data_IF_835805069910
#
_entry.id   IF_835805069910
#
_cell.length_a   1.000
_cell.length_b   1.000
_cell.length_c   1.000
_cell.angle_alpha   90.00
_cell.angle_beta   90.00
_cell.angle_gamma   90.00
#
_symmetry.space_group_name_H-M   'P 1'
#
loop_
_entity.id
_entity.type
_entity.pdbx_description
1 polymer ?
#
# COMPACT_ATOMS: atom_id res chain seq x y z
N UNK A 1 -9.03 -16.07 -15.46
CA UNK A 1 -10.22 -16.09 -14.41
C UNK A 1 -9.38 -16.81 -13.17
N UNK A 2 -10.03 -15.56 -11.96
CA UNK A 2 -9.39 -16.52 -10.83
C UNK A 2 -10.24 -18.06 -10.61
N UNK A 3 -9.57 -19.53 -10.53
CA UNK A 3 -10.20 -20.68 -10.94
C UNK A 3 -11.66 -20.80 -9.82
N UNK A 4 -11.31 -20.59 -7.89
CA UNK A 4 -12.72 -20.69 -7.80
C UNK A 4 -13.62 -19.75 -7.94
N UNK A 5 -13.25 -18.66 -8.91
CA UNK A 5 -14.39 -17.53 -8.71
C UNK A 5 -14.70 -17.77 -10.38
N UNK A 6 -14.11 -18.45 -11.04
CA UNK A 6 -14.94 -19.09 -12.51
C UNK A 6 -15.52 -19.93 -11.72
N UNK A 7 -15.67 -21.19 -10.99
CA UNK A 7 -16.38 -22.02 -10.49
C UNK A 7 -17.74 -21.31 -9.96
N UNK A 8 -17.45 -20.20 -9.17
CA UNK A 8 -18.77 -19.58 -8.82
C UNK A 8 -19.43 -18.88 -9.29
N UNK A 9 -19.07 -18.29 -10.64
CA UNK A 9 -19.53 -17.36 -11.60
C UNK A 9 -20.31 -18.65 -13.00
N UNK A 10 -19.80 -19.63 -12.85
CA UNK A 10 -20.30 -20.84 -14.22
C UNK A 10 -21.54 -21.09 -13.46
N UNK A 11 -21.75 -21.13 -11.93
CA UNK A 11 -23.57 -21.29 -11.25
C UNK A 11 -24.34 -20.25 -11.64
N UNK A 12 -23.60 -19.00 -11.86
CA UNK A 12 -24.79 -17.99 -12.10
C UNK A 12 -25.98 -17.76 -13.72
N UNK A 13 -26.77 -17.77 -12.90
CA UNK A 13 -27.97 -17.40 -14.30
C UNK A 13 -27.72 -16.93 -15.32
N UNK A 14 -27.21 -15.96 -15.20
CA UNK A 14 -26.66 -14.96 -16.40
C UNK A 14 -25.24 -15.56 -16.84
N UNK A 15 -24.43 -16.33 -15.98
CA UNK A 15 -23.72 -16.65 -16.95
C UNK A 15 -23.68 -18.39 -17.60
N UNK A 16 -24.15 -19.16 -16.95
CA UNK A 16 -25.41 -20.44 -17.96
C UNK A 16 -25.85 -19.97 -19.02
N UNK A 17 -26.99 -18.63 -18.88
CA UNK A 17 -27.49 -17.84 -20.32
C UNK A 17 -26.30 -17.71 -21.56
N UNK A 18 -25.27 -17.01 -21.26
CA UNK A 18 -23.99 -16.64 -22.35
C UNK A 18 -23.78 -17.97 -22.64
N UNK A 19 -23.44 -19.57 -21.37
CA UNK A 19 -22.99 -20.50 -22.27
C UNK A 19 -24.02 -21.55 -23.47
N UNK A 20 -24.74 -21.19 -22.47
CA UNK A 20 -26.18 -21.69 -23.66
C UNK A 20 -26.70 -21.19 -25.06
N UNK A 21 -26.26 -19.82 -25.57
CA UNK A 21 -26.12 -18.99 -26.35
C UNK A 21 -24.76 -19.39 -27.09
N UNK A 22 -23.75 -19.79 -26.80
CA UNK A 22 -22.27 -19.86 -27.32
C UNK A 22 -22.00 -18.30 -27.43
N UNK A 23 -22.36 -17.61 -26.66
CA UNK A 23 -21.16 -16.70 -26.35
C UNK A 23 -20.20 -16.83 -25.48
N UNK A 24 -20.07 -17.52 -24.65
CA UNK A 24 -19.60 -18.04 -23.27
C UNK A 24 -18.82 -19.55 -23.70
N UNK A 25 -17.44 -19.57 -23.67
CA UNK A 25 -17.09 -20.97 -23.73
C UNK A 25 -16.25 -21.17 -22.34
N UNK A 26 -16.36 -22.22 -21.57
CA UNK A 26 -15.38 -22.34 -20.46
C UNK A 26 -14.32 -23.51 -21.08
N UNK A 27 -12.97 -23.03 -20.88
CA UNK A 27 -12.12 -23.94 -21.43
C UNK A 27 -11.17 -24.31 -20.30
N UNK A 28 -11.73 -24.51 -19.01
CA UNK A 28 -11.06 -25.14 -17.85
C UNK A 28 -9.77 -24.10 -17.99
N UNK A 29 -9.23 -24.79 -16.55
CA UNK A 29 -7.72 -24.31 -16.32
C UNK A 29 -6.59 -24.31 -17.26
N UNK A 30 -5.28 -23.31 -18.24
CA UNK A 30 -4.55 -23.58 -18.94
C UNK A 30 -3.46 -22.44 -18.80
N UNK A 31 -2.71 -23.20 -19.47
CA UNK A 31 -1.37 -21.92 -18.88
C UNK A 31 -0.34 -22.18 -17.82
N UNK A 32 0.21 -20.57 -17.87
CA UNK A 32 1.52 -20.44 -16.75
C UNK A 32 1.07 -20.70 -15.26
N UNK A 33 1.92 -20.94 -14.26
CA UNK A 33 1.42 -21.22 -12.90
C UNK A 33 1.55 -19.73 -12.50
N UNK A 34 0.39 -19.36 -11.57
CA UNK A 34 0.25 -18.20 -11.26
C UNK A 34 0.51 -18.56 -9.51
N UNK A 35 1.15 -17.66 -8.76
CA UNK A 35 0.94 -17.59 -7.05
C UNK A 35 0.15 -16.86 -6.65
N UNK A 36 -0.60 -16.50 -5.65
CA UNK A 36 -1.24 -15.47 -4.87
C UNK A 36 -0.57 -15.32 -3.69
N UNK A 37 -0.21 -13.86 -4.15
CA UNK A 37 -0.14 -12.85 -3.18
C UNK A 37 -0.90 -12.37 -1.98
N UNK A 38 0.26 -11.93 -0.93
CA UNK A 38 -0.88 -12.12 0.55
C UNK A 38 -1.75 -11.19 0.47
N UNK A 39 -2.87 -10.57 -0.90
CA UNK A 39 -3.99 -10.31 -1.06
C UNK A 39 -5.09 -11.15 -1.26
N UNK A 40 -4.52 -12.74 -1.79
CA UNK A 40 -4.95 -13.67 -2.16
C UNK A 40 -5.65 -13.41 -3.48
N UNK A 41 -6.30 -12.44 -3.65
CA UNK A 41 -6.80 -12.36 -4.70
C UNK A 41 -6.34 -11.56 -6.21
N UNK A 42 -5.00 -11.09 -6.04
CA UNK A 42 -3.76 -10.85 -6.76
C UNK A 42 -3.32 -11.84 -6.79
N UNK A 43 -2.42 -12.37 -8.34
CA UNK A 43 -1.40 -13.17 -8.92
C UNK A 43 -0.66 -12.90 -8.90
N UNK A 44 0.61 -13.42 -8.88
CA UNK A 44 2.16 -12.88 -9.45
C UNK A 44 2.58 -14.44 -10.24
N UNK A 45 3.62 -13.75 -11.47
CA UNK A 45 3.92 -14.88 -12.46
C UNK A 45 5.30 -14.14 -12.90
N UNK A 46 5.97 -14.92 -12.60
CA UNK A 46 7.65 -14.73 -12.84
C UNK A 46 7.72 -14.64 -14.31
N UNK A 47 7.20 -15.25 -15.14
CA UNK A 47 7.04 -15.11 -16.93
C UNK A 47 6.22 -14.10 -17.13
N UNK A 48 5.75 -13.52 -16.51
CA UNK A 48 4.04 -12.43 -17.13
C UNK A 48 4.79 -11.17 -16.94
N UNK A 49 4.21 -10.10 -17.85
CA UNK A 49 4.67 -8.82 -17.83
C UNK A 49 3.32 -8.22 -17.20
N UNK A 50 2.65 -9.02 -16.89
CA UNK A 50 1.30 -8.65 -15.82
C UNK A 50 0.88 -9.13 -14.48
N UNK A 51 0.88 -8.61 -13.28
CA UNK A 51 0.35 -9.31 -12.06
C UNK A 51 -1.39 -9.35 -12.53
N UNK A 52 -2.35 -10.13 -11.91
CA UNK A 52 -3.94 -9.68 -12.12
C UNK A 52 -4.37 -9.79 -11.07
N UNK A 53 -4.80 -8.87 -10.55
CA UNK A 53 -5.90 -8.84 -9.54
C UNK A 53 -7.41 -8.58 -9.95
N UNK A 54 -7.74 -10.11 -9.43
CA UNK A 54 -9.71 -10.46 -9.58
C UNK A 54 -10.60 -10.03 -8.52
N UNK A 55 -11.38 -9.32 -8.77
CA UNK A 55 -12.69 -9.76 -7.93
C UNK A 55 -12.66 -11.53 -7.55
N UNK A 56 -12.78 -11.60 -6.34
CA UNK A 56 -13.33 -12.52 -5.67
C UNK A 56 -14.02 -12.74 -4.67
N UNK A 57 -15.48 -13.18 -4.48
CA UNK A 57 -16.52 -13.10 -4.02
C UNK A 57 -16.14 -13.86 -2.43
N UNK A 58 -14.93 -13.33 -1.82
CA UNK A 58 -14.56 -13.99 -0.22
C UNK A 58 -14.47 -12.85 0.32
N UNK A 59 -14.57 -12.99 1.69
CA UNK A 59 -13.87 -12.29 2.87
C UNK A 59 -12.84 -12.24 3.53
N UNK A 60 -11.68 -11.36 3.35
CA UNK A 60 -10.79 -11.33 4.23
C UNK A 60 -10.59 -10.27 4.95
N UNK A 61 -10.10 -10.33 6.27
CA UNK A 61 -10.72 -9.90 7.51
C UNK A 61 -11.77 -8.63 7.17
N UNK A 62 -12.26 -7.77 7.48
CA UNK A 62 -13.06 -6.70 7.34
C UNK A 62 -14.06 -6.61 5.94
N UNK A 63 -13.40 -7.14 5.06
CA UNK A 63 -14.07 -6.18 3.52
C UNK A 63 -14.01 -7.77 2.71
N UNK A 64 -15.41 -8.41 1.72
CA UNK A 64 -15.49 -8.41 0.63
C UNK A 64 -14.38 -8.03 -0.31
N UNK A 65 -14.24 -9.41 -1.07
CA UNK A 65 -12.61 -8.80 -1.72
C UNK A 65 -13.34 -9.06 -3.37
N UNK A 66 -14.26 -8.77 -3.60
CA UNK A 66 -15.04 -8.51 -5.11
C UNK A 66 -14.28 -7.01 -5.07
N UNK A 67 -14.17 -6.60 -6.16
CA UNK A 67 -13.82 -5.26 -7.33
C UNK A 67 -15.18 -4.29 -7.55
N UNK A 68 -14.64 -3.29 -8.03
CA UNK A 68 -16.32 -2.33 -8.21
C UNK A 68 -15.33 -1.52 -9.60
N UNK A 69 -15.96 -1.15 -10.36
CA UNK A 69 -15.71 -0.22 -12.06
C UNK A 69 -15.32 0.84 -11.17
N UNK A 70 -15.57 1.61 -10.54
CA UNK A 70 -15.16 2.66 -9.38
C UNK A 70 -13.50 2.54 -9.29
N UNK A 71 -13.55 1.30 -8.57
CA UNK A 71 -11.91 0.68 -7.84
C UNK A 71 -10.90 0.68 -9.18
N UNK A 72 -11.69 0.29 -10.70
CA UNK A 72 -10.83 -0.16 -11.46
C UNK A 72 -10.24 1.04 -12.34
N UNK A 73 -11.41 2.07 -12.03
CA UNK A 73 -10.77 3.36 -12.26
C UNK A 73 -10.14 4.97 -11.85
N UNK A 74 -9.65 4.03 -10.61
CA UNK A 74 -8.44 4.49 -9.57
C UNK A 74 -7.62 4.30 -10.37
N UNK A 75 -7.10 2.53 -10.81
CA UNK A 75 -5.89 2.57 -11.44
C UNK A 75 -5.67 3.05 -12.78
N UNK A 76 -6.71 3.35 -13.32
CA UNK A 76 -6.70 3.96 -14.82
C UNK A 76 -6.44 5.38 -14.57
N UNK A 77 -7.27 6.13 -13.64
CA UNK A 77 -6.58 7.55 -13.23
C UNK A 77 -5.06 8.02 -13.06
N UNK A 78 -4.83 6.83 -12.14
CA UNK A 78 -3.20 7.27 -12.08
C UNK A 78 -2.58 6.98 -13.12
N UNK A 79 -2.44 5.46 -13.63
CA UNK A 79 -1.63 5.36 -14.95
C UNK A 79 -1.90 6.75 -16.10
N UNK A 80 -2.70 7.05 -16.45
CA UNK A 80 -2.88 8.45 -17.34
C UNK A 80 -2.26 9.57 -16.71
N UNK A 81 -2.42 9.62 -15.18
CA UNK A 81 -1.81 10.79 -14.68
C UNK A 81 -0.03 10.58 -14.80
N UNK A 82 0.19 9.33 -14.69
CA UNK A 82 1.94 9.10 -14.71
C UNK A 82 2.47 9.51 -15.67
N UNK A 83 1.62 10.05 -17.32
CA UNK A 83 2.07 10.27 -18.49
C UNK A 83 2.60 11.94 -18.59
N UNK A 84 2.14 12.39 -17.63
CA UNK A 84 2.44 13.81 -17.70
C UNK A 84 3.65 14.16 -17.05
N UNK A 85 4.02 15.56 -17.47
CA UNK A 85 5.22 16.08 -17.00
C UNK A 85 5.39 16.16 -15.89
N UNK A 86 4.52 16.44 -14.64
CA UNK A 86 4.61 16.93 -13.83
C UNK A 86 4.64 15.08 -12.84
N UNK A 87 4.17 14.11 -13.16
CA UNK A 87 4.79 13.02 -12.59
C UNK A 87 5.88 12.78 -13.19
N UNK A 88 6.52 12.95 -14.40
CA UNK A 88 7.81 13.01 -14.70
C UNK A 88 9.00 13.90 -13.48
N UNK A 89 8.61 15.03 -13.22
CA UNK A 89 9.32 15.58 -12.22
C UNK A 89 9.23 15.02 -10.71
N UNK A 90 7.94 14.28 -11.03
CA UNK A 90 8.21 13.70 -9.35
C UNK A 90 8.73 12.05 -9.23
N UNK A 91 9.09 11.38 -10.59
CA UNK A 91 9.71 10.43 -10.15
C UNK A 91 11.11 10.57 -10.72
N UNK A 92 11.78 12.03 -11.41
CA UNK A 92 12.69 12.22 -11.30
C UNK A 92 13.24 12.84 -9.85
N UNK A 93 12.54 13.26 -8.74
CA UNK A 93 13.30 13.12 -8.06
C UNK A 93 13.44 11.97 -7.03
N UNK A 94 12.32 11.28 -6.98
CA UNK A 94 12.58 9.74 -6.58
C UNK A 94 12.60 9.06 -7.61
N UNK A 95 14.04 8.59 -8.04
CA UNK A 95 13.67 7.41 -9.57
C UNK A 95 13.75 6.05 -8.54
N UNK A 96 14.00 5.70 -7.38
CA UNK A 96 13.58 4.64 -6.67
C UNK A 96 12.53 4.43 -5.91
N UNK A 97 11.59 5.56 -6.23
CA UNK A 97 10.08 5.21 -5.68
C UNK A 97 9.14 4.86 -7.14
N UNK A 98 8.86 3.93 -7.10
CA UNK A 98 8.04 3.84 -8.53
C UNK A 98 6.73 3.23 -7.71
N UNK A 99 5.35 3.03 -8.49
CA UNK A 99 3.85 2.18 -8.38
C UNK A 99 3.81 1.50 -9.87
N UNK A 100 3.45 0.27 -9.26
CA UNK A 100 3.00 -0.34 -10.12
C UNK A 100 1.23 -0.05 -10.42
N UNK A 101 1.69 0.39 -11.90
CA UNK A 101 0.12 1.19 -12.56
C UNK A 101 -0.78 -0.29 -12.56
N UNK A 102 -1.82 0.23 -12.34
CA UNK A 102 -3.30 -0.53 -12.92
C UNK A 102 -3.71 -0.14 -14.51
N UNK A 103 -3.39 -0.23 -15.16
CA UNK A 103 -3.57 0.71 -16.48
C UNK A 103 -4.44 -0.09 -17.28
N UNK A 104 -4.80 -1.36 -16.71
CA UNK A 104 -5.87 -2.21 -18.26
C UNK A 104 -7.18 -3.12 -17.09
N UNK A 105 -7.88 -2.97 -17.27
CA UNK A 105 -9.22 -3.83 -16.40
C UNK A 105 -10.13 -4.19 -17.65
N UNK A 106 -10.76 -5.38 -16.91
CA UNK A 106 -11.87 -6.17 -17.73
C UNK A 106 -12.79 -6.99 -17.20
N UNK A 107 -13.82 -6.95 -17.68
CA UNK A 107 -15.09 -7.71 -16.92
C UNK A 107 -16.00 -8.65 -17.99
N UNK A 108 -16.57 -9.46 -17.37
CA UNK A 108 -18.03 -10.03 -18.44
C UNK A 108 -19.04 -9.27 -18.18
N UNK A 109 -19.86 -9.18 -18.95
CA UNK A 109 -21.59 -8.79 -19.54
C UNK A 109 -22.41 -9.71 -19.79
N UNK A 110 -23.59 -9.56 -18.79
CA UNK A 110 -24.57 -10.50 -19.18
C UNK A 110 -25.52 -10.35 -20.79
N UNK A 111 -26.20 -11.39 -21.08
CA UNK A 111 -26.89 -10.98 -22.52
C UNK A 111 -27.50 -9.68 -22.52
N UNK A 112 -27.90 -9.05 -21.43
CA UNK A 112 -28.46 -7.70 -21.71
C UNK A 112 -27.66 -6.60 -21.64
N UNK A 113 -26.08 -6.94 -21.92
CA UNK A 113 -25.33 -5.87 -21.78
C UNK A 113 -24.61 -5.18 -20.42
N UNK A 114 -25.42 -5.83 -19.38
CA UNK A 114 -25.15 -5.14 -17.60
C UNK A 114 -24.00 -6.16 -17.64
N UNK A 115 -22.93 -5.33 -17.19
CA UNK A 115 -21.68 -5.72 -16.33
C UNK A 115 -21.91 -5.95 -15.07
N UNK A 116 -21.01 -7.29 -15.19
CA UNK A 116 -20.61 -8.26 -13.65
C UNK A 116 -19.22 -8.39 -13.15
N UNK A 117 -19.87 -7.56 -11.98
CA UNK A 117 -18.69 -6.63 -11.28
C UNK A 117 -17.67 -7.74 -10.60
N UNK A 118 -18.51 -9.34 -10.28
CA UNK A 118 -17.47 -10.18 -9.72
C UNK A 118 -16.86 -10.93 -10.81
N UNK A 119 -17.19 -10.69 -11.91
CA UNK A 119 -15.99 -11.17 -12.79
C UNK A 119 -14.77 -9.77 -13.42
N UNK A 120 -15.06 -8.92 -12.84
CA UNK A 120 -13.65 -7.92 -12.94
C UNK A 120 -12.59 -8.45 -12.60
N UNK A 121 -11.47 -8.15 -13.32
CA UNK A 121 -9.83 -8.10 -13.10
C UNK A 121 -9.44 -6.70 -13.47
N UNK A 122 -8.08 -6.44 -12.88
CA UNK A 122 -7.36 -5.66 -12.97
C UNK A 122 -5.85 -5.83 -12.99
N UNK A 123 -4.92 -5.35 -14.46
CA UNK A 123 -4.09 -5.88 -14.90
C UNK A 123 -3.52 -4.59 -13.81
N UNK A 124 -1.93 -5.52 -13.89
CA UNK A 124 -1.23 -4.52 -12.83
C UNK A 124 0.18 -4.90 -13.65
N UNK A 125 1.05 -4.01 -13.89
CA UNK A 125 2.13 -3.75 -14.05
C UNK A 125 3.28 -4.57 -13.35
N UNK A 126 3.79 -5.72 -13.77
CA UNK A 126 4.68 -6.55 -12.92
C UNK A 126 6.63 -5.92 -13.56
N UNK A 127 6.82 -5.26 -12.35
CA UNK A 127 7.69 -4.25 -12.83
C UNK A 127 8.85 -5.08 -12.63
N UNK A 128 8.44 -6.20 -11.72
CA UNK A 128 9.82 -7.35 -11.31
C UNK A 128 10.14 -8.42 -12.33
N UNK A 129 9.49 -8.35 -13.80
CA UNK A 129 9.66 -9.33 -14.94
C UNK A 129 10.94 -9.27 -15.10
N UNK A 130 11.67 -8.57 -15.06
CA UNK A 130 12.94 -8.17 -15.51
C UNK A 130 13.95 -8.81 -14.66
N UNK A 131 13.48 -9.42 -13.15
CA UNK A 131 14.49 -9.28 -11.73
C UNK A 131 13.89 -9.70 -11.53
N UNK A 132 13.19 -10.98 -11.80
CA UNK A 132 12.51 -12.17 -10.76
C UNK A 132 13.19 -12.34 -9.70
N UNK A 133 14.37 -12.13 -9.62
CA UNK A 133 15.10 -12.89 -8.33
C UNK A 133 15.19 -11.87 -7.15
N UNK A 134 15.31 -10.30 -7.85
CA UNK A 134 15.94 -9.50 -6.85
C UNK A 134 14.68 -9.07 -5.36
N UNK A 135 15.64 -8.91 -4.58
CA UNK A 135 15.34 -8.90 -3.25
C UNK A 135 14.40 -7.68 -3.15
N UNK A 136 13.41 -7.54 -3.61
CA UNK A 136 12.04 -6.69 -3.60
C UNK A 136 10.94 -7.55 -2.68
N UNK A 137 10.80 -7.25 -1.41
CA UNK A 137 9.87 -7.99 0.03
C UNK A 137 9.16 -7.04 0.55
N UNK A 138 7.55 -7.67 0.05
CA UNK A 138 6.37 -6.74 1.11
C UNK A 138 6.97 -6.65 2.58
N UNK A 139 6.47 -5.11 2.99
CA UNK A 139 7.45 -4.72 3.89
C UNK A 139 6.14 -5.62 5.24
N UNK A 140 5.26 -6.30 5.08
CA UNK A 140 4.49 -6.77 6.02
C UNK A 140 4.89 -8.05 6.45
N UNK A 141 6.06 -8.94 5.78
CA UNK A 141 6.32 -9.95 5.54
C UNK A 141 7.86 -9.90 6.37
N UNK A 142 8.29 -9.01 6.13
CA UNK A 142 9.90 -8.42 7.04
C UNK A 142 9.60 -8.34 8.74
N UNK A 143 8.24 -7.44 8.76
CA UNK A 143 7.89 -6.99 10.41
C UNK A 143 7.20 -8.20 10.92
N UNK A 144 6.32 -9.12 10.38
CA UNK A 144 5.44 -10.35 10.88
C UNK A 144 7.03 -11.07 11.99
N UNK A 145 6.39 -11.08 13.24
CA UNK A 145 6.80 -11.77 14.55
C UNK A 145 6.44 -13.25 13.48
N UNK A 146 8.13 -14.16 14.16
CA UNK A 146 7.92 -15.68 13.84
C UNK A 146 7.24 -16.37 14.79
N UNK A 147 6.23 -17.21 13.90
CA UNK A 147 5.78 -17.98 14.59
C UNK A 147 6.28 -18.78 15.96
N UNK A 148 7.49 -19.30 15.42
CA UNK A 148 8.09 -19.84 16.74
C UNK A 148 9.28 -18.70 17.14
N UNK A 149 8.74 -17.37 17.20
CA UNK A 149 9.51 -16.53 18.33
C UNK A 149 10.82 -16.71 17.77
N UNK A 150 11.29 -16.90 16.68
CA UNK A 150 12.95 -16.48 15.98
C UNK A 150 12.93 -15.11 15.62
N UNK A 151 13.84 -15.02 14.74
CA UNK A 151 14.11 -13.63 14.55
C UNK A 151 13.28 -13.23 13.06
N UNK A 152 12.01 -11.72 13.11
CA UNK A 152 11.78 -11.55 11.75
C UNK A 152 12.68 -11.69 10.52
N UNK A 153 11.72 -11.58 9.52
CA UNK A 153 12.69 -11.35 8.71
C UNK A 153 13.45 -9.91 8.25
N UNK A 154 12.72 -9.22 8.68
CA UNK A 154 13.90 -7.55 8.91
C UNK A 154 14.53 -7.81 9.86
N UNK A 155 14.50 -8.53 10.91
CA UNK A 155 15.84 -8.55 12.25
C UNK A 155 17.18 -9.62 11.37
N UNK A 156 16.65 -10.96 10.57
CA UNK A 156 17.30 -11.58 10.09
C UNK A 156 17.90 -10.60 9.04
N UNK A 157 17.52 -9.98 7.75
CA UNK A 157 18.37 -9.20 6.87
C UNK A 157 19.29 -8.18 7.58
N UNK A 158 18.74 -7.37 9.04
CA UNK A 158 20.16 -6.64 9.51
C UNK A 158 20.93 -7.33 9.86
N UNK A 159 20.99 -8.26 10.98
CA UNK A 159 21.76 -9.14 11.08
C UNK A 159 23.05 -9.60 9.81
N UNK A 160 22.01 -10.20 8.97
CA UNK A 160 23.64 -10.56 7.78
C UNK A 160 23.98 -8.72 6.96
N UNK A 161 23.17 -7.81 7.33
CA UNK A 161 23.71 -6.87 6.87
C UNK A 161 25.06 -6.28 7.79
N UNK A 162 24.46 -6.70 9.60
CA UNK A 162 25.54 -6.47 9.80
C UNK A 162 26.90 -6.84 9.60
N UNK A 163 26.80 -8.51 10.03
CA UNK A 163 27.49 -9.41 9.61
C UNK A 163 28.13 -8.89 8.10
N UNK A 164 28.04 -8.38 7.13
CA UNK A 164 28.28 -8.31 5.70
C UNK A 164 29.12 -7.08 6.01
N UNK A 165 28.82 -5.85 6.26
CA UNK A 165 29.28 -4.79 6.84
C UNK A 165 30.60 -4.81 7.91
N UNK A 166 30.47 -5.72 9.06
CA UNK A 166 31.43 -5.42 9.88
C UNK A 166 30.60 -4.16 10.77
N UNK A 167 29.32 -3.90 11.01
CA UNK A 167 28.72 -3.25 11.86
C UNK A 167 27.98 -3.93 13.48
N UNK A 168 28.41 -2.91 14.10
CA UNK A 168 27.52 -3.22 15.35
C UNK A 168 26.11 -3.46 14.94
N UNK A 169 25.02 -4.23 15.62
CA UNK A 169 23.52 -4.69 15.43
C UNK A 169 22.79 -3.11 15.24
N UNK A 170 23.62 -2.41 16.41
CA UNK A 170 22.49 -1.02 16.37
C UNK A 170 22.39 -0.32 15.64
N UNK A 171 24.03 -0.13 14.94
CA UNK A 171 24.40 0.85 13.97
C UNK A 171 24.10 0.01 12.24
N UNK A 172 23.77 -1.36 12.24
CA UNK A 172 23.05 -1.97 10.83
C UNK A 172 21.58 -1.30 11.05
N UNK A 173 20.58 -1.54 12.13
CA UNK A 173 19.39 -1.18 12.36
C UNK A 173 19.10 -0.07 12.09
N UNK A 174 19.93 1.14 12.42
CA UNK A 174 20.16 2.46 11.73
C UNK A 174 20.40 2.54 10.60
N UNK A 175 21.12 2.16 10.37
CA UNK A 175 21.51 2.03 8.37
C UNK A 175 20.46 1.77 7.57
N UNK A 176 19.26 0.57 7.90
CA UNK A 176 18.33 0.14 7.42
C UNK A 176 17.13 1.00 7.77
N UNK A 177 17.10 1.33 8.69
CA UNK A 177 15.81 2.47 9.36
C UNK A 177 16.11 3.79 8.34
N UNK A 178 17.39 4.69 8.40
CA UNK A 178 17.33 5.29 7.73
C UNK A 178 17.91 5.27 6.43
N UNK A 179 17.43 4.33 6.02
CA UNK A 179 17.56 3.96 4.46
C UNK A 179 15.96 3.38 4.43
N UNK A 180 15.25 3.37 4.86
CA UNK A 180 13.55 2.94 5.15
C UNK A 180 13.20 4.39 4.59
N UNK A 181 13.62 5.06 5.53
CA UNK A 181 12.89 6.39 5.66
C UNK A 181 13.31 7.25 4.41
N UNK A 182 14.41 7.60 3.78
CA UNK A 182 14.83 7.76 2.98
C UNK A 182 14.18 7.61 1.64
N UNK A 183 13.81 6.23 1.41
CA UNK A 183 13.34 5.41 -0.13
C UNK A 183 12.00 4.91 0.04
N UNK A 184 11.50 5.12 1.64
CA UNK A 184 9.99 4.86 1.45
C UNK A 184 8.70 5.48 1.94
N UNK A 185 9.74 6.39 3.34
CA UNK A 185 8.77 7.07 3.92
C UNK A 185 8.63 8.91 3.28
N UNK A 186 9.83 9.02 3.38
CA UNK A 186 10.12 10.75 2.61
C UNK A 186 9.30 10.52 1.50
N UNK A 187 9.73 10.14 0.08
CA UNK A 187 8.85 10.25 -0.98
C UNK A 187 7.60 10.26 -0.88
N UNK A 188 6.99 9.27 0.05
CA UNK A 188 5.34 8.92 0.30
C UNK A 188 4.73 10.64 0.85
N UNK A 189 5.31 11.18 1.97
CA UNK A 189 5.40 12.34 2.61
C UNK A 189 5.37 13.19 1.18
N UNK A 190 6.36 13.44 0.66
CA UNK A 190 6.77 14.56 -0.07
C UNK A 190 5.69 14.15 -1.50
N UNK A 191 5.53 13.21 -2.09
CA UNK A 191 4.70 12.77 -3.15
C UNK A 191 3.29 13.59 -3.00
N UNK A 192 2.56 13.52 -1.41
CA UNK A 192 1.32 14.18 -0.85
C UNK A 192 1.65 15.66 -0.12
N UNK A 193 2.55 16.09 0.14
CA UNK A 193 2.88 17.24 0.43
C UNK A 193 3.09 18.14 -0.87
N UNK A 194 3.85 17.96 -1.66
CA UNK A 194 4.33 19.02 -2.74
C UNK A 194 3.85 18.26 -4.35
N UNK A 195 2.72 17.09 -4.50
CA UNK A 195 2.18 16.98 -5.48
C UNK A 195 0.58 16.86 -5.28
N UNK A 196 0.43 16.81 -4.52
CA UNK A 196 -1.39 16.36 -3.65
C UNK A 196 -1.98 14.90 -3.83
N UNK A 197 -0.96 14.12 -4.28
CA UNK A 197 -0.88 12.92 -4.64
C UNK A 197 -0.54 11.96 -3.23
N UNK A 198 -2.18 11.13 -2.85
CA UNK A 198 -1.96 10.26 -1.62
C UNK A 198 -2.59 8.86 -1.72
N UNK A 199 -1.38 8.25 -1.48
CA UNK A 199 -1.04 6.49 -1.53
C UNK A 199 -1.05 6.15 0.28
N UNK A 200 -2.04 5.15 0.00
CA UNK A 200 -2.76 5.18 1.35
C UNK A 200 -1.41 3.36 1.34
N UNK A 201 -0.42 3.32 1.71
CA UNK A 201 0.57 2.89 2.11
C UNK A 201 0.83 2.05 2.91
N UNK A 202 -0.20 1.36 3.33
CA UNK A 202 -0.04 -0.03 4.72
C UNK A 202 1.00 -0.90 4.04
N UNK A 203 1.21 -1.36 5.09
CA UNK A 203 2.45 -2.46 5.54
C UNK A 203 2.24 -3.41 3.94
N UNK A 204 1.32 -4.11 3.42
CA UNK A 204 1.15 -4.73 2.50
C UNK A 204 0.81 -4.00 0.99
N UNK A 205 0.99 -2.64 1.08
CA UNK A 205 1.35 -2.11 -0.02
C UNK A 205 2.58 -1.15 -0.08
N UNK A 206 3.35 -2.04 0.63
CA UNK A 206 4.95 -1.24 0.84
C UNK A 206 6.20 -2.79 0.41
N UNK A 207 6.11 -2.56 -0.69
CA UNK A 207 6.96 -3.65 -1.90
C UNK A 207 8.46 -3.09 -1.30
N UNK A 208 9.56 -3.32 -0.37
CA UNK A 208 10.89 -2.75 -0.16
C UNK A 208 11.80 -3.46 -1.33
N UNK A 209 12.29 -2.32 -2.13
CA UNK A 209 13.63 -2.60 -2.69
C UNK A 209 14.45 -2.80 -2.15
N UNK A 210 15.80 -3.79 -2.17
CA UNK A 210 16.55 -4.20 -1.27
C UNK A 210 17.47 -4.45 -2.05
N UNK A 211 19.19 -3.91 -1.65
CA UNK A 211 20.20 -4.82 -2.37
C UNK A 211 21.48 -5.42 -1.05
N UNK A 212 21.61 -6.68 -1.06
CA UNK A 212 21.65 -7.10 0.04
C UNK A 212 21.60 -6.57 1.12
N UNK A 213 20.14 -7.14 1.59
CA UNK A 213 19.85 -6.84 2.90
C UNK A 213 19.52 -4.99 3.45
N UNK A 214 20.13 -4.57 2.85
CA UNK A 214 19.88 -3.18 2.88
C UNK A 214 18.71 -2.13 2.04
N UNK A 215 17.35 -1.48 2.07
CA UNK A 215 16.73 -0.55 1.41
C UNK A 215 17.33 0.38 0.31
N UNK A 216 17.02 -0.07 -0.86
CA UNK A 216 17.50 1.17 -1.96
C UNK A 216 16.30 1.72 -2.93
N UNK A 217 15.14 1.25 -2.91
CA UNK A 217 14.03 1.85 -3.36
C UNK A 217 12.25 1.02 -3.03
N UNK A 218 11.38 1.01 -3.37
CA UNK A 218 10.39 0.91 -3.27
C UNK A 218 9.35 0.62 -3.87
N UNK A 219 8.45 -0.06 -4.32
CA UNK A 219 7.35 -0.46 -5.41
C UNK A 219 6.05 -0.11 -4.62
N UNK A 220 4.91 0.53 -4.86
CA UNK A 220 4.02 0.99 -4.41
C UNK A 220 2.90 0.00 -5.10
N UNK A 221 2.17 -0.85 -4.45
CA UNK A 221 1.31 -1.52 -5.37
C UNK A 221 -0.32 -0.90 -4.73
N UNK A 222 -1.41 -1.73 -5.29
CA UNK A 222 -2.72 -1.14 -4.59
C UNK A 222 -2.98 0.71 -5.39
N UNK A 223 -3.41 0.34 -6.09
CA UNK A 223 -4.02 1.60 -7.01
C UNK A 223 -5.39 2.66 -6.57
N UNK A 224 -6.28 1.06 -5.93
CA UNK A 224 -7.21 1.20 -5.23
C UNK A 224 -6.75 2.18 -4.22
N UNK A 225 -5.62 2.28 -3.39
CA UNK A 225 -5.54 3.40 -2.12
C UNK A 225 -4.97 4.38 -2.56
N UNK A 226 -4.75 5.10 -4.04
CA UNK A 226 -4.64 6.19 -3.93
C UNK A 226 -5.65 7.37 -4.04
N UNK A 227 -5.26 8.31 -3.83
CA UNK A 227 -6.28 9.49 -3.29
C UNK A 227 -5.46 10.93 -3.72
N UNK A 228 -6.38 12.63 -4.37
CA UNK A 228 -5.68 13.49 -4.45
C UNK A 228 -6.40 14.87 -3.09
N UNK A 229 -5.60 15.42 -2.95
CA UNK A 229 -5.72 16.31 -2.22
C UNK A 229 -6.38 17.58 -2.63
N UNK A 230 -6.65 18.49 -2.86
CA UNK A 230 -7.46 20.11 -3.11
C UNK A 230 -6.00 20.67 -3.80
N UNK A 231 -4.97 20.57 -3.75
CA UNK A 231 -3.40 21.07 -4.37
C UNK A 231 -3.60 20.34 -5.58
N UNK A 232 -3.88 19.18 -5.77
CA UNK A 232 -3.97 18.11 -7.04
C UNK A 232 -4.82 18.53 -8.16
N UNK A 233 -5.57 19.28 -7.55
CA UNK A 233 -6.83 19.76 -9.01
C UNK A 233 -6.32 19.67 -9.66
N UNK A 234 -5.19 21.18 -10.20
CA UNK A 234 -4.80 22.05 -11.70
C UNK A 234 -3.97 20.56 -12.40
N UNK A 235 -3.70 19.52 -11.77
CA UNK A 235 -3.08 18.72 -12.03
C UNK A 235 -3.55 17.54 -12.45
N UNK A 236 -5.16 17.26 -12.17
CA UNK A 236 -5.71 16.24 -12.40
C UNK A 236 -6.14 17.12 -13.88
N UNK A 237 -6.71 18.41 -13.62
CA UNK A 237 -7.29 18.77 -15.07
C UNK A 237 -6.71 18.48 -16.23
N UNK A 238 -5.36 18.08 -16.14
CA UNK A 238 -4.32 18.05 -17.46
C UNK A 238 -4.64 16.39 -17.85
N UNK A 239 -5.65 16.05 -17.47
CA UNK A 239 -6.30 14.65 -17.67
C UNK A 239 -7.53 14.60 -17.67
N UNK A 240 -8.27 15.78 -17.62
CA UNK A 240 -9.87 15.99 -17.67
C UNK A 240 -10.70 14.50 -16.40
N UNK A 241 -9.89 14.93 -15.80
CA UNK A 241 -10.20 13.99 -13.68
C UNK A 241 -9.98 15.26 -12.65
N UNK A 242 -10.21 16.24 -12.81
CA UNK A 242 -10.16 17.74 -12.25
C UNK A 242 -11.41 17.06 -11.17
N UNK A 243 -12.49 16.54 -11.41
CA UNK A 243 -14.09 16.06 -10.20
C UNK A 243 -14.01 14.59 -10.06
N UNK A 244 -12.18 14.35 -9.87
CA UNK A 244 -11.83 12.67 -9.76
C UNK A 244 -12.84 12.44 -8.12
N UNK A 245 -13.41 11.49 -8.37
CA UNK A 245 -14.40 10.44 -6.93
C UNK A 245 -13.54 10.17 -6.08
N UNK A 246 -11.93 10.07 -5.74
CA UNK A 246 -11.26 9.93 -4.91
C UNK A 246 -10.51 11.40 -4.41
N UNK A 247 -11.13 12.21 -4.92
CA UNK A 247 -10.34 13.26 -3.73
C UNK A 247 -10.86 13.40 -2.32
N UNK A 248 -10.13 13.33 -1.31
CA UNK A 248 -9.75 13.84 -0.11
C UNK A 248 -9.68 15.24 0.46
N UNK A 249 -10.72 15.36 1.37
CA UNK A 249 -10.81 16.73 2.54
C UNK A 249 -9.57 16.62 3.01
N UNK A 250 -9.00 17.14 3.39
CA UNK A 250 -8.18 17.76 4.74
C UNK A 250 -8.37 16.66 6.12
N UNK A 251 -9.54 16.33 6.53
CA UNK A 251 -9.67 15.29 7.37
C UNK A 251 -9.97 14.03 7.21
N UNK A 252 -9.73 13.97 5.89
CA UNK A 252 -9.63 12.48 5.23
C UNK A 252 -8.51 12.04 5.46
N UNK A 253 -7.39 12.61 4.43
CA UNK A 253 -6.22 12.84 4.77
C UNK A 253 -5.40 13.15 6.12
N UNK A 254 -6.03 13.53 6.84
CA UNK A 254 -5.02 13.52 8.53
C UNK A 254 -5.63 11.76 8.99
N UNK A 255 -6.51 11.62 8.87
CA UNK A 255 -7.59 10.21 9.11
C UNK A 255 -6.44 8.89 9.03
N UNK A 256 -6.31 9.19 7.32
CA UNK A 256 -6.09 7.93 6.43
C UNK A 256 -4.63 7.77 6.54
N UNK A 257 -3.78 9.20 5.95
CA UNK A 257 -2.62 8.59 5.40
C UNK A 257 -1.41 9.06 6.84
N UNK A 258 -1.42 9.34 7.90
CA UNK A 258 -0.55 9.05 8.94
C UNK A 258 -1.11 7.48 9.75
N UNK A 259 -2.19 7.05 9.59
CA UNK A 259 -2.60 5.56 10.02
C UNK A 259 -1.73 4.73 9.13
N UNK A 260 -2.29 4.41 8.32
CA UNK A 260 -1.39 3.45 7.33
C UNK A 260 0.30 3.40 6.75
N UNK A 261 1.12 5.18 6.72
CA UNK A 261 2.02 4.42 6.47
C UNK A 261 3.03 5.05 8.02
N UNK A 262 2.40 5.41 9.03
CA UNK A 262 3.60 5.25 10.24
C UNK A 262 2.85 4.00 11.29
N UNK A 263 1.69 4.21 11.60
CA UNK A 263 0.90 3.15 12.96
C UNK A 263 1.08 2.06 12.17
N UNK A 264 0.55 1.16 11.06
CA UNK A 264 0.47 -0.09 10.41
C UNK A 264 1.39 0.14 9.63
N UNK A 265 2.43 0.99 9.33
CA UNK A 265 3.87 0.65 8.46
C UNK A 265 4.83 0.66 9.72
N UNK A 266 5.61 2.00 9.74
CA UNK A 266 6.70 2.72 10.20
C UNK A 266 6.39 2.32 11.62
N UNK A 267 5.91 2.08 12.48
CA UNK A 267 5.98 1.70 13.50
C UNK A 267 6.11 0.11 13.76
N UNK A 268 5.87 -0.68 12.83
CA UNK A 268 5.39 -2.38 12.42
C UNK A 268 7.51 -2.20 12.27
N UNK A 269 8.17 -1.57 11.32
CA UNK A 269 9.52 -1.67 11.84
C UNK A 269 10.11 -1.22 13.08
N UNK A 270 10.11 -0.16 13.89
CA UNK A 270 10.62 0.31 14.80
C UNK A 270 10.02 -0.98 16.18
N UNK A 271 9.18 -1.71 15.95
CA UNK A 271 8.49 -2.45 17.11
C UNK A 271 9.76 -3.96 16.74
N UNK A 272 9.31 -4.02 15.75
CA UNK A 272 10.37 -5.14 14.78
C UNK A 272 11.66 -5.36 15.21
N UNK A 273 12.38 -4.13 15.18
CA UNK A 273 14.34 -3.67 15.42
C UNK A 273 13.93 -3.74 16.94
N UNK A 274 13.03 -3.15 17.86
CA UNK A 274 12.79 -3.24 19.25
C UNK A 274 13.20 -4.14 19.73
N UNK A 275 11.81 -4.93 18.96
CA UNK A 275 11.91 -6.88 19.59
C UNK A 275 13.12 -7.33 19.36
N UNK A 276 13.83 -7.35 18.47
CA UNK A 276 15.05 -8.27 18.09
C UNK A 276 16.18 -7.73 19.29
N UNK A 277 15.98 -7.00 20.03
CA UNK A 277 16.90 -6.14 20.85
C UNK A 277 18.23 -5.10 20.30
N UNK A 278 17.73 -4.30 18.73
CA UNK A 278 18.77 -3.67 18.44
C UNK A 278 19.05 -2.35 19.08
N UNK A 279 17.72 -1.59 19.26
CA UNK A 279 17.72 -0.50 20.33
C UNK A 279 15.95 -0.37 21.19
N UNK A 280 15.88 0.68 22.02
CA UNK A 280 14.78 1.03 22.31
C UNK A 280 13.84 1.46 21.18
N UNK A 281 11.95 1.23 21.14
CA UNK A 281 11.71 1.89 20.13
C UNK A 281 11.52 3.00 20.20
N UNK A 282 11.79 3.97 21.35
CA UNK A 282 11.73 5.40 21.14
C UNK A 282 12.70 6.04 20.63
N UNK A 283 14.52 5.32 21.02
CA UNK A 283 15.45 6.04 20.05
C UNK A 283 14.67 5.40 18.44
N UNK A 284 14.42 4.69 17.81
CA UNK A 284 14.37 4.06 16.32
C UNK A 284 13.01 5.37 15.87
N UNK A 285 11.84 5.43 17.06
CA UNK A 285 11.05 6.40 16.46
C UNK A 285 11.59 7.73 16.63
N UNK A 286 12.70 8.40 17.18
CA UNK A 286 13.39 9.62 17.32
C UNK A 286 13.85 10.07 15.36
N UNK A 287 14.54 8.77 15.42
CA UNK A 287 15.20 8.70 13.73
C UNK A 287 13.86 8.77 12.88
N UNK A 288 12.49 8.41 12.70
CA UNK A 288 11.87 8.40 12.37
C UNK A 288 11.19 9.79 12.20
N UNK A 289 11.05 11.29 13.40
CA UNK A 289 10.75 11.84 13.61
C UNK A 289 12.15 13.32 13.00
N UNK A 290 13.34 12.43 13.31
CA UNK A 290 13.99 13.21 12.88
C UNK A 290 13.85 13.60 11.18
N UNK A 291 13.52 12.38 10.53
CA UNK A 291 13.49 12.52 9.05
C UNK A 291 12.59 12.85 9.07
N UNK A 292 11.51 12.82 9.34
CA UNK A 292 9.95 13.74 8.86
C UNK A 292 10.35 15.32 9.20
N UNK A 293 11.17 15.69 10.15
CA UNK A 293 11.19 16.98 10.55
C UNK A 293 12.45 18.32 9.75
N UNK A 294 13.18 16.90 8.99
CA UNK A 294 13.73 17.70 8.13
C UNK A 294 12.81 18.06 6.91
N UNK A 295 12.28 16.95 6.72
CA UNK A 295 11.31 17.11 5.51
C UNK A 295 10.22 18.41 5.29
N UNK A 296 9.78 18.40 6.72
CA UNK A 296 8.64 19.76 6.87
C UNK A 296 9.39 20.64 6.60
N UNK A 297 10.83 21.42 6.74
CA UNK A 297 11.22 22.31 6.18
C UNK A 297 11.18 22.58 4.81
N UNK A 298 11.28 21.84 3.99
CA UNK A 298 11.23 21.91 2.42
C UNK A 298 9.70 21.43 1.41
N UNK A 299 8.98 20.89 2.28
CA UNK A 299 7.49 20.13 1.91
C UNK A 299 7.01 21.87 1.71
N UNK A 300 6.43 22.25 0.12
CA UNK A 300 5.17 23.16 0.07
C UNK A 300 4.07 23.17 1.08
N UNK A 301 3.72 22.02 1.53
CA UNK A 301 2.50 21.49 1.92
C UNK A 301 3.06 20.86 3.68
N UNK A 302 2.59 21.88 4.61
CA UNK A 302 3.22 20.92 5.93
C UNK A 302 2.43 20.20 6.82
N UNK A 303 0.82 20.98 6.00
CA UNK A 303 -0.37 20.17 7.13
C UNK A 303 -0.46 18.71 7.45
N UNK A 304 -0.14 17.75 6.61
CA UNK A 304 0.03 16.24 7.07
C UNK A 304 1.66 16.57 8.59
N UNK A 305 2.47 17.00 7.97
CA UNK A 305 4.03 16.56 8.49
C UNK A 305 3.59 17.19 9.91
N UNK A 306 2.68 18.47 10.06
CA UNK A 306 2.48 19.02 11.35
C UNK A 306 1.50 18.76 12.40
N UNK A 307 0.18 17.31 12.04
CA UNK A 307 -0.15 16.86 12.30
C UNK A 307 0.31 15.64 12.97
N UNK A 308 0.99 14.96 12.00
CA UNK A 308 2.46 14.17 12.40
C UNK A 308 2.73 14.27 13.29
N UNK A 309 3.90 15.43 13.64
CA UNK A 309 5.02 15.86 14.09
C UNK A 309 4.46 16.72 15.62
N UNK A 310 3.23 17.34 15.75
CA UNK A 310 2.97 18.31 16.64
C UNK A 310 1.63 17.89 17.31
N UNK A 311 0.87 16.99 16.64
CA UNK A 311 -0.57 16.28 17.15
C UNK A 311 -0.10 15.88 18.61
N UNK A 312 -0.78 15.84 19.66
CA UNK A 312 -0.78 14.91 20.80
C UNK A 312 -1.61 13.44 20.83
N UNK A 313 -2.46 13.48 19.75
CA UNK A 313 -3.35 12.32 19.48
C UNK A 313 -3.15 12.56 17.64
N UNK A 314 -3.25 10.93 17.29
CA UNK A 314 -3.42 10.52 15.81
C UNK A 314 -5.43 9.96 15.77
N UNK A 315 -6.09 10.18 14.90
CA UNK A 315 -6.81 9.58 14.69
C UNK A 315 -6.97 8.65 14.19
N UNK A 316 -6.79 6.49 14.66
CA UNK A 316 -6.71 5.23 13.91
C UNK A 316 -7.80 4.48 13.92
N UNK A 317 -7.33 3.69 12.66
CA UNK A 317 -8.61 2.94 12.49
C UNK A 317 -8.63 1.62 13.91
N UNK A 318 -9.51 1.22 14.44
CA UNK A 318 -9.64 0.17 15.16
C UNK A 318 -10.20 -0.98 14.21
N UNK A 319 -9.56 -2.15 14.15
CA UNK A 319 -10.15 -3.47 13.55
C UNK A 319 -10.54 -3.91 14.06
N UNK A 320 -10.59 -4.23 15.36
CA UNK A 320 -11.34 -5.16 16.65
C UNK A 320 -12.75 -4.75 16.23
N UNK A 321 -13.46 -3.45 17.20
CA UNK A 321 -14.46 -3.20 16.90
C UNK A 321 -15.29 -3.32 15.47
N UNK A 322 -14.80 -2.72 14.52
CA UNK A 322 -15.02 -2.61 13.21
C UNK A 322 -15.37 -4.21 12.93
N UNK A 323 -14.42 -4.98 12.74
CA UNK A 323 -14.83 -6.68 12.57
C UNK A 323 -15.98 -7.69 13.48
N UNK A 324 -15.93 -6.56 14.75
CA UNK A 324 -16.99 -7.15 15.74
C UNK A 324 -18.64 -7.01 15.81
N UNK A 325 -18.84 -5.52 14.89
CA UNK A 325 -19.89 -5.30 14.37
C UNK A 325 -20.03 -5.39 13.37
N UNK A 326 -19.52 -6.37 12.48
CA UNK A 326 -19.82 -6.87 11.06
C UNK A 326 -19.69 -5.82 9.87
N UNK A 327 -18.97 -4.61 10.32
CA UNK A 327 -19.31 -3.46 9.37
C UNK A 327 -18.08 -3.85 8.04
N UNK A 328 -18.56 -3.72 7.26
CA UNK A 328 -17.81 -3.77 5.78
C UNK A 328 -17.26 -2.47 5.32
N UNK A 329 -15.73 -2.65 5.81
CA UNK A 329 -15.24 -1.20 5.73
C UNK A 329 -15.36 -0.45 4.00
N UNK A 330 -16.03 -1.41 2.76
CA UNK A 330 -15.97 -0.81 1.89
C UNK A 330 -17.36 0.02 1.71
N UNK A 331 -18.07 -0.49 2.36
CA UNK A 331 -18.93 0.41 2.34
C UNK A 331 -20.22 1.11 3.63
N UNK A 332 -19.07 1.34 4.73
CA UNK A 332 -19.60 1.89 5.79
C UNK A 332 -19.91 3.58 5.36
N UNK A 333 -21.13 3.79 5.85
CA UNK A 333 -21.83 5.26 5.70
C UNK A 333 -20.78 6.03 6.61
N UNK A 334 -20.48 6.26 7.37
CA UNK A 334 -19.45 6.62 8.18
C UNK A 334 -18.66 6.29 9.06
N UNK A 335 -17.52 6.19 8.12
CA UNK A 335 -16.19 6.11 8.66
C UNK A 335 -15.84 6.10 10.28
N UNK A 336 -15.95 7.36 10.62
CA UNK A 336 -15.66 7.72 11.76
C UNK A 336 -15.86 6.55 13.31
N UNK A 337 -16.76 6.02 12.73
CA UNK A 337 -17.51 5.38 14.14
C UNK A 337 -16.40 4.28 14.81
N UNK A 338 -15.40 3.80 13.49
CA UNK A 338 -13.84 2.78 13.72
C UNK A 338 -12.66 3.26 13.64
N UNK A 339 -13.31 4.82 14.50
CA UNK A 339 -11.77 5.56 14.65
C UNK A 339 -11.75 5.81 16.06
N UNK A 340 -10.68 5.87 16.90
CA UNK A 340 -10.20 6.23 18.06
C UNK A 340 -9.05 6.93 18.38
N UNK A 341 -8.98 7.86 19.02
CA UNK A 341 -7.63 8.72 19.82
C UNK A 341 -6.66 7.77 19.94
N UNK A 342 -5.19 7.79 19.20
CA UNK A 342 -3.68 7.24 19.30
C UNK A 342 -3.32 8.36 19.93
N UNK A 343 -2.50 7.61 21.48
CA UNK A 343 -1.20 8.69 21.70
C UNK A 343 0.09 8.80 20.76
N UNK A 344 0.04 10.15 19.98
CA UNK A 344 1.39 10.72 19.23
C UNK A 344 2.83 9.61 19.74
N UNK A 345 3.03 8.65 19.50
CA UNK A 345 4.48 8.75 20.14
C UNK A 345 5.63 9.49 19.28
N UNK A 346 5.48 10.18 18.50
CA UNK A 346 6.35 11.36 17.41
C UNK A 346 6.36 13.01 18.15
N UNK A 347 5.36 12.91 19.26
CA UNK A 347 5.25 13.83 19.80
C UNK A 347 6.17 14.36 21.09
N UNK A 348 6.68 15.45 20.85
CA UNK A 348 7.87 16.10 21.30
C UNK A 348 8.03 15.80 23.19
N UNK A 349 6.41 15.88 23.65
CA UNK A 349 6.51 15.60 25.24
C UNK A 349 6.54 14.04 25.22
N UNK A 350 6.31 13.21 24.75
CA UNK A 350 6.44 12.04 24.93
C UNK A 350 7.47 11.42 24.63
N UNK A 351 8.48 11.69 23.85
CA UNK A 351 10.04 11.35 23.53
C UNK A 351 10.88 11.74 24.60
N UNK A 352 10.59 12.90 24.96
CA UNK A 352 11.29 13.65 26.63
C UNK A 352 10.72 13.27 27.96
N UNK A 353 9.61 12.65 27.77
CA UNK A 353 8.93 11.48 29.19
C UNK A 353 9.40 10.89 29.92
N UNK A 354 10.48 9.87 28.87
CA UNK A 354 11.00 8.32 29.08
C UNK A 354 12.25 8.57 29.99
N UNK A 355 12.75 10.26 29.84
CA UNK A 355 14.04 10.22 30.05
C UNK A 355 14.04 11.25 31.64
N UNK A 356 13.18 11.16 32.14
CA UNK A 356 12.94 11.98 34.07
C UNK A 356 12.24 10.48 35.09
#
# INVERSE_FOLDING_TARGET
>A
MHPWQADHLLKQDWCQQLVQQNALHDLGEAGERWLPTSSSRSLYSPSNRDMVKFSLSVRLTNSVRTLSVKEAKRGMRLARLAQTPRWQELQARYPTFRVMQEDGWAGLRSADFTLQEESLLVLRDNLLFSQPDSQTNVLVTLTQAEPDGGDSLLASAVRRLAARLNLPLQQAAFCWLDAYCQHVLLPLFSTEADYGLVLLAHQQNILVEMQQDLPVGMLYRDCQGSGFTQSALPWLAEIGEAEAENSFSEQQLLRYFPYYLLVNSSLAVTAALAAAGFDSEENLMVRVRDALSALRTCAKNTLCLDYVLDSPHWHCKGNFFCYLHDHNENTIVDPAVIYFDFVNPLHQGVIHGATR
#
